data_IF_844547761499
#
_entry.id   IF_844547761499
#
_cell.length_a   1.000
_cell.length_b   1.000
_cell.length_c   1.000
_cell.angle_alpha   90.00
_cell.angle_beta   90.00
_cell.angle_gamma   90.00
#
_symmetry.space_group_name_H-M   'P 1'
#
loop_
_entity.id
_entity.type
_entity.pdbx_description
1 polymer ?
#
# COMPACT_ATOMS: atom_id res chain seq x y z
N UNK A 1 8.50 -9.78 18.93
CA UNK A 1 8.14 -9.61 17.66
C UNK A 1 8.67 -10.72 17.09
N UNK A 2 8.15 -11.61 16.22
CA UNK A 2 9.10 -12.28 15.10
C UNK A 2 9.92 -11.98 14.07
N UNK A 3 10.99 -12.38 14.03
CA UNK A 3 11.80 -12.22 12.65
C UNK A 3 11.39 -12.64 11.52
N UNK A 4 10.42 -11.71 10.83
CA UNK A 4 10.24 -11.65 9.28
C UNK A 4 11.34 -11.91 8.61
N UNK A 5 12.37 -12.33 8.64
CA UNK A 5 13.20 -12.56 7.69
C UNK A 5 13.04 -14.62 7.96
N UNK A 6 13.14 -14.94 9.24
CA UNK A 6 12.94 -16.23 9.36
C UNK A 6 11.72 -16.58 9.03
N UNK A 7 10.70 -15.79 9.27
CA UNK A 7 9.09 -16.21 8.65
C UNK A 7 9.21 -16.12 7.31
N UNK A 8 9.89 -15.45 6.41
CA UNK A 8 9.99 -15.72 4.74
C UNK A 8 11.01 -16.58 4.39
N UNK A 9 11.70 -17.01 4.98
CA UNK A 9 13.18 -18.12 4.70
C UNK A 9 12.63 -19.05 3.93
N UNK A 10 13.29 -19.57 2.78
CA UNK A 10 12.66 -20.74 1.95
C UNK A 10 11.41 -20.61 1.20
N UNK A 11 10.43 -19.54 0.95
CA UNK A 11 9.36 -19.96 0.65
C UNK A 11 9.41 -18.51 -1.07
N UNK A 12 8.58 -19.23 -1.61
CA UNK A 12 8.87 -18.90 -2.89
C UNK A 12 8.20 -17.42 -2.77
N UNK A 13 8.91 -16.24 -3.65
CA UNK A 13 7.96 -14.60 -3.77
C UNK A 13 6.55 -14.58 -4.07
N UNK A 14 5.84 -13.71 -2.67
CA UNK A 14 4.60 -14.10 -3.16
C UNK A 14 4.01 -12.79 -4.10
N UNK A 15 3.22 -13.81 -4.26
CA UNK A 15 2.15 -12.84 -6.47
C UNK A 15 1.54 -11.75 -5.49
N UNK A 16 2.01 -10.46 -6.06
CA UNK A 16 0.87 -9.15 -5.40
C UNK A 16 0.07 -9.03 -6.15
N UNK A 17 -1.08 -9.20 -5.88
CA UNK A 17 -2.51 -8.86 -6.99
C UNK A 17 -3.09 -7.51 -7.12
N UNK A 18 -2.79 -6.76 -6.02
CA UNK A 18 -2.65 -5.50 -5.85
C UNK A 18 -1.90 -4.70 -6.96
N UNK A 19 -0.85 -5.03 -7.56
CA UNK A 19 -0.28 -4.48 -8.10
C UNK A 19 -1.23 -4.77 -9.65
N UNK A 20 -1.79 -5.42 -10.37
CA UNK A 20 -2.54 -5.73 -11.67
C UNK A 20 -4.19 -5.27 -11.35
N UNK A 21 -4.36 -5.51 -9.96
CA UNK A 21 -5.69 -4.98 -9.76
C UNK A 21 -6.59 -4.45 -8.41
N UNK A 22 -6.24 -2.92 -8.36
CA UNK A 22 -5.87 -2.56 -7.03
C UNK A 22 -7.46 -2.61 -6.55
N UNK A 23 -8.68 -2.61 -7.37
CA UNK A 23 -10.15 -2.70 -7.12
C UNK A 23 -10.50 -4.05 -6.50
N UNK A 24 -9.66 -4.85 -6.91
CA UNK A 24 -9.89 -6.21 -5.90
C UNK A 24 -9.82 -6.08 -4.59
N UNK A 25 -11.14 -6.77 -3.63
CA UNK A 25 -11.78 -6.57 -2.40
C UNK A 25 -11.30 -8.07 -2.35
N UNK A 26 -11.63 -8.77 -2.80
CA UNK A 26 -11.44 -10.20 -2.58
C UNK A 26 -10.99 -11.73 -3.17
N UNK A 27 -10.47 -12.65 -2.85
CA UNK A 27 -9.68 -13.64 -3.49
C UNK A 27 -9.60 -14.80 -2.68
N UNK A 28 -9.41 -15.72 -3.49
CA UNK A 28 -8.82 -16.96 -2.68
C UNK A 28 -7.10 -17.19 -2.57
N UNK A 29 -6.76 -17.69 -1.63
CA UNK A 29 -5.29 -17.81 -1.81
C UNK A 29 -4.67 -19.33 -0.98
N UNK A 30 -3.60 -19.33 -1.08
CA UNK A 30 -2.82 -20.52 -0.22
C UNK A 30 -2.37 -20.05 0.64
N UNK A 31 -2.03 -20.73 2.14
CA UNK A 31 -1.15 -20.80 2.91
C UNK A 31 -0.18 -21.44 2.71
N UNK A 32 1.17 -20.51 2.96
CA UNK A 32 2.69 -20.99 3.24
C UNK A 32 3.42 -21.35 4.15
N UNK A 33 2.80 -20.71 5.17
CA UNK A 33 3.31 -20.61 6.86
C UNK A 33 2.38 -20.03 7.41
N UNK A 34 2.09 -20.61 8.61
CA UNK A 34 1.48 -19.85 9.88
C UNK A 34 2.72 -20.48 11.18
N UNK A 35 2.11 -18.87 11.90
CA UNK A 35 3.38 -19.09 12.97
C UNK A 35 2.71 -17.92 14.03
N UNK A 36 2.73 -18.90 15.80
CA UNK A 36 1.75 -17.86 16.21
C UNK A 36 2.78 -17.20 16.95
N UNK A 37 1.93 -16.08 17.60
CA UNK A 37 2.41 -14.92 18.46
C UNK A 37 1.69 -14.58 19.63
N UNK A 38 1.65 -13.90 20.39
CA UNK A 38 1.34 -12.97 21.72
C UNK A 38 -0.26 -13.11 21.31
N UNK A 39 -1.40 -13.74 22.79
CA UNK A 39 -2.42 -12.74 22.78
C UNK A 39 -3.27 -13.72 21.10
N UNK A 40 -3.43 -14.55 20.77
CA UNK A 40 -4.08 -15.47 19.77
C UNK A 40 -3.56 -14.47 18.59
N UNK A 41 -2.45 -14.08 18.24
CA UNK A 41 -1.69 -13.56 16.90
C UNK A 41 -1.24 -14.48 16.42
N UNK A 42 -1.18 -14.23 14.84
CA UNK A 42 -0.48 -15.44 13.86
C UNK A 42 0.11 -14.24 13.11
N UNK A 43 1.17 -14.88 12.39
CA UNK A 43 1.64 -14.27 11.08
C UNK A 43 1.24 -15.51 10.26
N UNK A 44 1.09 -15.01 9.16
CA UNK A 44 0.10 -16.11 7.61
C UNK A 44 1.21 -15.36 6.29
N UNK A 45 2.08 -16.30 5.62
CA UNK A 45 2.46 -15.88 4.54
C UNK A 45 1.63 -16.64 3.12
N UNK A 46 1.18 -16.25 2.53
CA UNK A 46 0.38 -16.56 1.18
C UNK A 46 1.13 -16.79 -0.09
N UNK A 47 0.61 -17.57 -1.03
CA UNK A 47 1.79 -17.95 -2.30
C UNK A 47 1.05 -16.88 -3.20
N UNK A 48 -0.18 -16.43 -3.02
CA UNK A 48 -0.84 -14.81 -3.59
C UNK A 48 -1.40 -13.79 -2.72
N UNK A 49 -1.74 -12.51 -2.74
CA UNK A 49 -2.40 -11.60 -1.76
C UNK A 49 -2.87 -10.61 -2.21
N UNK A 50 -4.25 -10.08 -2.65
CA UNK A 50 -4.59 -8.69 -2.41
C UNK A 50 -4.33 -7.92 -1.37
N UNK A 51 -4.00 -7.88 -0.18
CA UNK A 51 -3.58 -7.04 0.57
C UNK A 51 -2.28 -6.06 0.21
N UNK A 52 -1.97 -5.33 0.51
CA UNK A 52 -0.97 -4.30 0.30
C UNK A 52 -0.17 -3.81 1.82
N UNK A 53 0.72 -4.40 1.47
CA UNK A 53 2.03 -4.30 2.53
C UNK A 53 2.55 -2.67 2.69
N UNK A 54 2.46 -2.75 3.94
CA UNK A 54 3.10 -0.83 4.12
C UNK A 54 4.05 -0.37 2.97
N UNK A 55 4.14 0.49 2.46
CA UNK A 55 5.29 1.23 1.37
C UNK A 55 4.47 2.54 0.80
N UNK A 56 5.94 3.60 0.61
CA UNK A 56 5.43 4.69 0.12
C UNK A 56 4.31 5.72 0.80
N UNK A 57 4.84 5.60 1.99
CA UNK A 57 3.55 6.57 2.91
C UNK A 57 2.55 6.06 2.89
N UNK A 58 2.28 5.00 2.56
CA UNK A 58 0.69 4.19 2.65
C UNK A 58 1.01 3.25 3.58
N UNK A 59 -0.22 3.16 4.87
CA UNK A 59 -0.12 2.33 5.80
C UNK A 59 -0.63 1.14 5.33
N UNK A 60 -0.18 -0.66 5.62
CA UNK A 60 -0.84 -0.89 5.11
C UNK A 60 -2.18 -1.46 5.29
N UNK A 61 -2.91 -2.55 4.55
CA UNK A 61 -4.51 -2.80 4.38
C UNK A 61 -4.66 -3.79 5.87
N UNK A 62 -5.57 -3.52 5.85
CA UNK A 62 -6.40 -4.48 6.92
C UNK A 62 -7.31 -5.31 6.28
N UNK A 63 -8.37 -6.66 6.94
CA UNK A 63 -9.34 -7.08 6.69
C UNK A 63 -9.67 -8.45 7.31
N UNK A 64 -10.33 -9.57 6.81
CA UNK A 64 -10.01 -10.48 7.16
C UNK A 64 -9.59 -11.99 6.04
N UNK A 65 -9.14 -12.85 7.01
CA UNK A 65 -9.23 -14.47 6.17
C UNK A 65 -9.76 -15.53 6.79
N UNK A 66 -10.15 -16.15 6.22
CA UNK A 66 -11.17 -17.29 6.18
C UNK A 66 -10.82 -18.51 5.94
N UNK A 67 -10.68 -19.53 7.24
CA UNK A 67 -10.72 -21.01 6.38
C UNK A 67 -11.79 -21.84 6.86
N UNK A 68 -12.01 -23.04 6.89
CA UNK A 68 -12.10 -24.20 7.01
C UNK A 68 -13.23 -24.32 8.47
N UNK A 69 -12.27 -23.41 9.20
CA UNK A 69 -12.71 -23.41 10.54
C UNK A 69 -11.81 -22.50 11.64
N UNK A 70 -11.43 -21.05 10.68
CA UNK A 70 -10.67 -20.23 11.76
C UNK A 70 -11.48 -18.87 10.97
N UNK A 71 -10.89 -18.01 11.87
CA UNK A 71 -11.08 -16.12 11.47
C UNK A 71 -10.23 -15.58 11.81
N UNK A 72 -9.07 -14.89 10.73
CA UNK A 72 -8.18 -13.96 11.15
C UNK A 72 -8.74 -12.67 10.69
N UNK A 73 -8.24 -11.60 12.10
CA UNK A 73 -8.95 -10.43 11.51
C UNK A 73 -7.33 -9.73 10.87
N UNK A 74 -7.26 -9.57 9.73
CA UNK A 74 -5.84 -9.22 9.49
C UNK A 74 -5.61 -7.58 9.80
N UNK A 75 -4.61 -7.19 10.61
CA UNK A 75 -4.72 -6.33 11.41
C UNK A 75 -3.17 -4.95 10.74
N UNK A 76 -1.64 -6.01 10.25
CA UNK A 76 -0.83 -5.38 9.67
C UNK A 76 -0.18 -6.72 8.42
N UNK A 77 0.12 -5.77 7.54
CA UNK A 77 0.76 -6.10 6.30
C UNK A 77 2.01 -5.91 6.06
N UNK A 78 2.92 -6.79 6.30
CA UNK A 78 4.65 -6.37 5.91
C UNK A 78 5.03 -7.29 4.79
N UNK A 79 5.98 -6.42 4.30
CA UNK A 79 7.12 -7.11 3.37
C UNK A 79 8.04 -7.55 3.52
N UNK A 80 8.81 -8.90 3.25
CA UNK A 80 10.55 -9.55 3.80
C UNK A 80 10.90 -9.74 2.68
N UNK A 81 11.80 -8.54 1.71
CA UNK A 81 12.02 -9.46 0.79
C UNK A 81 10.93 -9.15 -0.68
N UNK A 82 10.52 -10.12 -1.28
CA UNK A 82 9.72 -10.41 -2.31
C UNK A 82 8.77 -11.46 -1.30
N UNK A 83 9.13 -11.32 0.13
CA UNK A 83 7.82 -12.21 0.44
C UNK A 83 6.63 -11.35 1.62
N UNK A 84 5.27 -11.52 1.39
CA UNK A 84 4.12 -10.55 2.11
C UNK A 84 4.27 -11.41 3.03
N UNK A 85 4.29 -10.54 4.10
CA UNK A 85 4.09 -11.62 5.93
C UNK A 85 2.29 -10.77 6.28
N UNK A 86 1.40 -11.24 6.78
CA UNK A 86 0.08 -10.89 6.92
C UNK A 86 -0.22 -11.08 8.53
N UNK A 87 0.13 -10.07 9.54
CA UNK A 87 -0.35 -10.05 10.80
C UNK A 87 -1.41 -10.17 11.36
N UNK A 88 -2.52 -10.81 12.10
CA UNK A 88 -3.47 -10.66 12.54
C UNK A 88 -3.60 -11.16 14.05
N UNK A 89 -5.04 -11.26 14.35
CA UNK A 89 -5.86 -11.51 15.25
C UNK A 89 -6.73 -12.82 15.07
N UNK A 90 -6.71 -14.35 15.71
CA UNK A 90 -7.24 -14.97 15.38
C UNK A 90 -8.87 -14.67 16.42
N UNK A 91 -9.98 -15.07 15.43
CA UNK A 91 -11.02 -14.34 16.20
C UNK A 91 -12.41 -15.42 16.64
N UNK A 92 -12.38 -16.58 15.67
CA UNK A 92 -12.80 -17.66 15.82
C UNK A 92 -12.15 -18.61 15.43
N UNK A 93 -11.74 -19.91 15.85
CA UNK A 93 -11.60 -21.21 15.41
C UNK A 93 -9.76 -21.26 16.09
N UNK A 94 -9.57 -22.08 15.44
CA UNK A 94 -8.26 -22.66 15.51
C UNK A 94 -7.20 -22.57 14.19
N UNK A 95 -6.09 -22.39 14.74
CA UNK A 95 -5.28 -21.52 13.08
C UNK A 95 -3.85 -23.40 13.00
N UNK A 96 -3.96 -24.02 13.81
CA UNK A 96 -3.25 -25.38 14.20
C UNK A 96 -3.15 -26.09 12.87
N UNK A 97 -1.50 -26.42 12.57
CA UNK A 97 -1.53 -26.38 11.30
C UNK A 97 -2.62 -26.74 9.79
N UNK A 98 -2.76 -25.27 9.34
CA UNK A 98 -3.24 -25.01 8.69
C UNK A 98 -2.30 -24.55 7.29
N UNK A 99 -0.78 -25.03 7.24
CA UNK A 99 -0.02 -24.64 6.66
C UNK A 99 -0.55 -25.85 5.10
N UNK A 100 -0.69 -24.90 4.20
CA UNK A 100 -1.37 -25.26 2.88
C UNK A 100 -2.44 -25.04 2.32
N UNK A 101 -3.17 -24.89 3.37
CA UNK A 101 -4.88 -24.99 3.08
C UNK A 101 -5.75 -23.35 2.33
N UNK A 102 -6.59 -24.02 1.80
CA UNK A 102 -7.01 -22.25 1.33
C UNK A 102 -7.86 -21.66 2.24
N UNK A 103 -7.13 -20.00 1.61
CA UNK A 103 -8.21 -19.31 2.44
C UNK A 103 -8.64 -18.07 1.46
N UNK A 104 -9.64 -17.71 2.29
CA UNK A 104 -10.60 -16.27 1.21
C UNK A 104 -9.85 -15.26 2.26
N UNK A 105 -9.42 -14.28 1.39
CA UNK A 105 -9.02 -12.64 1.82
C UNK A 105 -10.21 -12.01 1.13
N UNK A 106 -10.31 -11.49 2.34
CA UNK A 106 -11.52 -9.81 2.40
C UNK A 106 -10.82 -9.14 3.00
N UNK A 107 -10.40 -7.78 1.83
CA UNK A 107 -9.53 -6.52 2.17
C UNK A 107 -10.89 -5.97 2.81
N UNK A 108 -10.11 -4.72 3.97
CA UNK A 108 -11.20 -3.39 4.32
C UNK A 108 -11.13 -2.21 3.07
N UNK A 109 -12.30 -2.31 2.67
CA UNK A 109 -12.51 -1.61 0.92
C UNK A 109 -12.19 -0.04 1.67
N UNK A 110 -12.93 0.07 2.67
CA UNK A 110 -13.37 1.74 2.60
C UNK A 110 -11.98 2.29 3.48
N UNK A 111 -11.05 1.47 4.29
CA UNK A 111 -9.85 1.40 4.73
C UNK A 111 -9.05 2.09 3.26
N UNK A 112 -8.59 0.74 2.31
CA UNK A 112 -8.23 0.40 1.44
C UNK A 112 -8.49 1.66 0.32
N UNK A 113 -9.81 2.16 -0.07
CA UNK A 113 -10.09 3.22 -1.28
C UNK A 113 -9.74 4.77 -0.27
N UNK A 114 -9.82 4.46 1.31
CA UNK A 114 -9.27 5.91 1.75
C UNK A 114 -7.88 6.15 1.48
N UNK A 115 -7.24 5.23 1.29
CA UNK A 115 -5.94 5.53 0.94
C UNK A 115 -4.98 5.30 -0.04
N UNK A 116 -5.90 4.45 -1.15
CA UNK A 116 -6.01 4.99 -2.83
C UNK A 116 -6.24 6.49 -3.09
N UNK A 117 -6.98 6.81 -2.32
CA UNK A 117 -7.44 8.79 -2.43
C UNK A 117 -6.30 9.54 -2.40
N UNK A 118 -5.86 9.18 -0.84
CA UNK A 118 -5.05 10.03 -0.18
C UNK A 118 -3.69 9.75 -0.71
N UNK A 119 -3.12 8.56 -1.17
CA UNK A 119 -2.39 8.45 -2.52
C UNK A 119 -2.02 9.33 -3.54
N UNK A 120 -3.25 9.18 -4.17
CA UNK A 120 -3.61 10.18 -5.72
C UNK A 120 -3.17 11.57 -5.08
N UNK A 121 -3.98 11.99 -3.54
CA UNK A 121 -4.02 13.34 -3.46
C UNK A 121 -2.18 13.79 -3.08
N UNK A 122 -2.00 13.00 -2.72
CA UNK A 122 -0.18 13.87 -2.06
C UNK A 122 0.69 13.71 -3.11
N UNK A 123 0.41 13.02 -4.67
CA UNK A 123 0.71 13.28 -5.66
C UNK A 123 0.64 14.67 -5.99
N UNK A 124 -1.26 14.62 -6.50
CA UNK A 124 -1.36 15.54 -6.76
C UNK A 124 -0.91 17.34 -5.97
N UNK A 125 -0.97 17.25 -5.09
CA UNK A 125 -0.29 18.20 -4.32
C UNK A 125 0.89 18.22 -4.35
N UNK A 126 2.29 17.29 -4.65
CA UNK A 126 3.29 17.57 -5.41
C UNK A 126 3.26 18.26 -6.50
N UNK A 127 2.39 17.97 -7.83
CA UNK A 127 2.74 18.88 -9.01
C UNK A 127 2.15 20.39 -9.12
N UNK A 128 1.10 20.72 -7.76
CA UNK A 128 0.32 21.51 -7.61
C UNK A 128 0.90 22.95 -6.77
N UNK A 129 1.93 21.86 -5.82
CA UNK A 129 2.62 23.20 -5.44
C UNK A 129 4.02 23.57 -6.00
N UNK A 130 4.65 22.20 -6.92
CA UNK A 130 5.69 22.69 -7.88
C UNK A 130 5.03 24.00 -8.80
N UNK A 131 3.84 23.77 -9.25
CA UNK A 131 3.37 24.82 -10.18
C UNK A 131 2.95 26.24 -9.67
N UNK A 132 2.43 26.06 -8.41
CA UNK A 132 2.57 27.35 -7.51
C UNK A 132 3.34 28.02 -7.27
N UNK A 133 4.99 27.42 -7.02
CA UNK A 133 6.00 27.76 -6.25
C UNK A 133 7.13 27.96 -7.95
N UNK A 134 6.65 27.75 -8.58
CA UNK A 134 7.22 27.92 -10.27
C UNK A 134 8.53 27.24 -9.89
N UNK A 135 8.73 26.08 -9.26
CA UNK A 135 10.08 25.65 -8.79
C UNK A 135 9.56 23.52 -8.88
N UNK A 136 10.58 22.90 -8.67
CA UNK A 136 10.78 22.00 -8.49
C UNK A 136 10.55 21.70 -6.87
N UNK A 137 9.73 20.92 -6.18
CA UNK A 137 9.86 20.14 -4.84
C UNK A 137 10.18 19.03 -4.57
N UNK A 138 11.00 18.71 -3.36
CA UNK A 138 11.41 17.39 -3.37
C UNK A 138 10.95 16.88 -1.64
N UNK A 139 9.93 16.13 -1.98
CA UNK A 139 9.14 15.49 -1.15
C UNK A 139 9.90 14.46 -0.14
N UNK A 140 10.19 15.02 1.42
CA UNK A 140 11.25 14.11 2.20
C UNK A 140 10.65 12.85 2.63
N UNK A 141 9.63 12.98 2.79
CA UNK A 141 8.48 11.81 3.80
C UNK A 141 7.20 12.10 3.62
N UNK A 142 6.30 10.95 3.23
CA UNK A 142 4.60 10.67 3.65
C UNK A 142 4.31 9.78 4.54
N UNK A 143 3.20 10.23 4.73
CA UNK A 143 1.81 9.47 5.79
C UNK A 143 0.94 9.62 5.36
N UNK A 144 0.29 8.45 4.91
CA UNK A 144 -1.25 8.76 4.92
C UNK A 144 -2.00 7.73 5.17
N UNK A 145 -1.82 7.48 6.71
CA UNK A 145 -2.64 7.14 7.76
C UNK A 145 -3.22 8.47 8.15
N UNK A 146 -3.66 8.49 9.67
CA UNK A 146 -4.08 9.37 10.24
C UNK A 146 -2.82 9.91 11.49
N UNK A 147 -2.11 10.97 11.92
CA UNK A 147 -3.19 12.19 10.71
C UNK A 147 -2.11 12.09 9.90
N UNK A 148 -2.69 12.42 8.37
CA UNK A 148 -1.58 12.57 7.07
C UNK A 148 -0.95 13.54 6.99
N UNK A 149 -0.02 13.04 6.15
CA UNK A 149 1.02 14.38 5.96
C UNK A 149 1.93 14.06 4.94
N UNK A 150 2.58 14.99 4.34
CA UNK A 150 3.50 15.03 3.07
C UNK A 150 4.30 15.95 3.17
N UNK A 151 5.73 16.19 3.77
CA UNK A 151 6.74 16.75 3.70
C UNK A 151 7.55 17.03 2.85
N UNK A 152 8.62 17.98 2.64
CA UNK A 152 8.86 19.10 1.93
C UNK A 152 10.12 19.35 2.59
N UNK A 153 11.56 19.45 1.59
CA UNK A 153 12.45 20.15 1.97
C UNK A 153 12.43 21.59 1.74
N UNK A 154 13.52 22.08 2.74
CA UNK A 154 13.20 23.95 2.01
C UNK A 154 12.29 24.69 2.97
N UNK A 155 12.31 26.04 2.68
CA UNK A 155 11.45 26.51 3.67
C UNK A 155 9.82 26.62 3.14
N UNK A 156 9.15 27.14 4.50
CA UNK A 156 7.67 26.54 4.01
C UNK A 156 7.12 27.36 3.19
N UNK A 157 6.03 27.26 2.19
CA UNK A 157 5.17 28.46 1.25
C UNK A 157 5.00 29.17 2.18
N UNK A 158 4.42 30.77 1.31
CA UNK A 158 3.59 31.44 1.96
C UNK A 158 1.92 30.84 1.51
N UNK A 159 1.24 31.54 2.60
CA UNK A 159 -0.12 31.00 2.57
C UNK A 159 -0.63 31.53 1.21
N UNK A 160 -0.41 32.21 0.60
CA UNK A 160 -1.01 32.68 -1.59
C UNK A 160 -0.56 31.40 -2.06
N UNK A 161 0.70 31.03 -1.50
CA UNK A 161 0.84 29.77 -2.59
C UNK A 161 0.09 28.25 -2.09
N UNK A 162 0.18 28.25 -1.17
CA UNK A 162 -0.90 27.25 -0.49
C UNK A 162 -2.20 27.34 -1.03
N UNK A 163 -2.78 28.88 -1.06
CA UNK A 163 -4.15 28.71 -1.38
C UNK A 163 -4.44 28.69 -2.96
N UNK A 164 -3.24 28.97 -3.94
CA UNK A 164 -2.87 28.82 -5.10
C UNK A 164 -2.98 27.34 -5.44
N UNK A 165 -2.26 26.56 -4.82
CA UNK A 165 -2.07 25.11 -4.85
C UNK A 165 -3.11 24.06 -4.40
N UNK A 166 -3.70 24.59 -3.74
CA UNK A 166 -5.39 24.09 -3.01
C UNK A 166 -6.61 24.23 -4.26
N UNK A 167 -6.03 25.61 -4.68
CA UNK A 167 -7.38 26.08 -5.86
C UNK A 167 -7.19 24.87 -7.10
N UNK A 168 -5.53 25.23 -7.54
CA UNK A 168 -5.30 24.20 -8.81
C UNK A 168 -5.81 22.79 -8.09
N UNK A 169 -5.43 22.09 -7.16
CA UNK A 169 -5.39 20.62 -6.42
C UNK A 169 -7.43 20.43 -6.93
N UNK A 170 -7.87 21.31 -6.42
CA UNK A 170 -9.24 21.45 -6.95
C UNK A 170 -10.11 21.45 -8.07
N UNK A 171 -9.60 22.50 -8.82
CA UNK A 171 -9.77 22.43 -10.10
C UNK A 171 -9.64 20.69 -10.82
N UNK A 172 -8.38 20.46 -10.79
CA UNK A 172 -8.04 19.01 -11.97
C UNK A 172 -8.84 17.88 -10.84
N UNK A 173 -9.02 17.93 -9.79
CA UNK A 173 -9.63 16.89 -9.21
C UNK A 173 -11.38 16.71 -10.01
N UNK A 174 -11.85 18.03 -9.62
CA UNK A 174 -13.23 18.59 -11.24
C UNK A 174 -13.56 17.72 -12.23
N UNK A 175 -12.11 18.28 -12.57
CA UNK A 175 -11.47 18.24 -14.15
C UNK A 175 -11.93 16.39 -14.07
N UNK A 176 -11.67 15.48 -13.13
CA UNK A 176 -11.97 13.80 -13.53
C UNK A 176 -11.02 12.98 -14.25
N UNK A 177 -9.63 13.74 -14.05
CA UNK A 177 -8.93 12.94 -14.97
C UNK A 177 -8.49 11.82 -14.49
N UNK A 178 -8.20 11.10 -15.77
CA UNK A 178 -7.72 9.35 -16.02
C UNK A 178 -6.20 9.45 -14.91
N UNK A 179 -6.51 8.35 -14.05
CA UNK A 179 -4.96 8.10 -13.26
C UNK A 179 -4.90 6.77 -13.51
N UNK A 180 -3.45 6.55 -13.88
CA UNK A 180 -2.77 5.11 -14.37
C UNK A 180 -1.90 4.74 -14.08
N UNK A 181 -1.74 3.32 -13.87
CA UNK A 181 -0.14 3.13 -13.48
C UNK A 181 0.48 2.16 -14.73
N UNK A 182 1.77 1.77 -15.18
CA UNK A 182 2.54 0.96 -15.91
C UNK A 182 3.63 0.45 -15.21
N UNK A 183 3.82 -1.08 -15.78
CA UNK A 183 5.68 -1.46 -15.37
C UNK A 183 5.76 -0.87 -16.85
N UNK A 184 7.08 -0.45 -16.81
CA UNK A 184 8.03 0.27 -17.74
C UNK A 184 9.61 -0.16 -17.49
N UNK A 185 10.94 -1.08 -18.30
CA UNK A 185 11.83 -0.36 -17.95
C UNK A 185 12.37 1.04 -17.93
N UNK A 186 13.32 0.82 -17.25
CA UNK A 186 14.13 2.19 -16.66
C UNK A 186 14.56 3.39 -17.58
N UNK A 187 14.93 2.71 -18.57
CA UNK A 187 14.95 3.18 -19.80
C UNK A 187 13.67 3.89 -20.69
N UNK A 188 12.67 2.67 -20.67
CA UNK A 188 11.31 3.45 -21.29
C UNK A 188 10.69 4.72 -20.59
N UNK A 189 10.55 4.67 -18.75
CA UNK A 189 10.25 5.57 -17.79
C UNK A 189 10.96 6.59 -18.58
N UNK A 190 12.71 6.82 -18.40
CA UNK A 190 13.07 8.19 -18.51
C UNK A 190 13.08 8.34 -20.12
N UNK A 191 12.74 7.90 -21.13
CA UNK A 191 12.39 8.36 -22.12
C UNK A 191 10.97 9.14 -22.57
N UNK A 192 9.78 8.45 -22.02
CA UNK A 192 8.39 8.79 -21.69
C UNK A 192 8.52 9.54 -20.87
N UNK A 193 8.78 9.88 -19.74
CA UNK A 193 8.09 10.77 -18.49
C UNK A 193 9.46 11.69 -18.14
N UNK A 194 10.51 12.11 -19.65
CA UNK A 194 11.44 13.29 -19.10
C UNK A 194 10.48 14.19 -18.68
N UNK A 195 9.98 14.58 -19.08
CA UNK A 195 9.67 16.15 -18.66
C UNK A 195 7.66 15.96 -18.49
N UNK A 196 7.85 14.91 -17.88
CA UNK A 196 6.23 14.48 -16.95
C UNK A 196 6.25 15.15 -15.67
N UNK A 197 5.43 14.98 -14.76
CA UNK A 197 5.04 14.74 -13.23
C UNK A 197 5.79 13.49 -13.36
N UNK A 198 6.88 13.28 -12.41
CA UNK A 198 7.47 11.64 -12.28
C UNK A 198 7.14 10.92 -10.96
N UNK A 199 6.50 10.17 -10.67
CA UNK A 199 6.64 9.33 -9.64
C UNK A 199 7.58 8.13 -10.02
N UNK A 200 8.43 7.85 -9.54
CA UNK A 200 9.64 6.56 -10.31
C UNK A 200 9.69 6.01 -8.68
N UNK A 201 8.82 5.67 -8.30
CA UNK A 201 8.23 4.28 -7.23
C UNK A 201 9.65 3.16 -7.59
N UNK A 202 11.00 3.10 -7.32
CA UNK A 202 11.55 1.77 -7.03
C UNK A 202 10.68 0.74 -6.63
N UNK A 203 10.85 -0.36 -7.64
CA UNK A 203 10.61 -1.58 -7.15
C UNK A 203 11.56 -2.21 -6.74
#
# INVERSE_FOLDING_TARGET
>A
MADLAELAKGLPPTIPIFWRDSYKTTGDSKILRVAPDEKKHYYLVLDETIFYPKGGGQPSDKGIMAGAGFKLQVKKVMQSGSVIVHWGKLVEGTLENDSFSKVNCEIDWDWRFRMMRRHSTAHLLDHCLANAMRRDVDASDSWLGDPCYVAYHGPPPSLEVLSQAEELENRMISEGRTVGAEQVSMEEATRRFQNETRILQGL
#
